data_IF_293335715320
#
_entry.id   IF_293335715320
#
_cell.length_a   1.000
_cell.length_b   1.000
_cell.length_c   1.000
_cell.angle_alpha   90.00
_cell.angle_beta   90.00
_cell.angle_gamma   90.00
#
_symmetry.space_group_name_H-M   'P 1'
#
loop_
_entity.id
_entity.type
_entity.pdbx_description
1 polymer ?
#
# COMPACT_ATOMS: atom_id res chain seq x y z
N UNK A 1 2.22 -15.56 -7.96
CA UNK A 1 2.98 -15.29 -9.84
C UNK A 1 3.31 -14.20 -10.33
N UNK A 2 4.42 -14.19 -11.18
CA UNK A 2 4.89 -13.09 -11.60
C UNK A 2 4.37 -12.32 -13.11
N UNK A 3 4.29 -11.26 -12.85
CA UNK A 3 4.39 -10.37 -14.30
C UNK A 3 5.47 -9.72 -14.35
N UNK A 4 6.05 -9.82 -16.01
CA UNK A 4 7.51 -9.06 -16.02
C UNK A 4 6.94 -7.55 -16.74
N UNK A 5 7.38 -6.58 -16.58
CA UNK A 5 6.95 -5.36 -17.13
C UNK A 5 8.79 -5.02 -17.52
N UNK A 6 9.10 -4.93 -18.60
CA UNK A 6 10.66 -4.89 -19.01
C UNK A 6 11.45 -5.48 -18.29
N UNK A 7 12.58 -5.00 -16.89
CA UNK A 7 12.96 -5.81 -16.04
C UNK A 7 12.22 -6.10 -14.93
N UNK A 8 11.24 -5.29 -14.61
CA UNK A 8 10.45 -5.37 -13.41
C UNK A 8 9.28 -6.32 -13.42
N UNK A 9 9.79 -7.40 -12.14
CA UNK A 9 9.07 -8.51 -11.73
C UNK A 9 7.98 -7.76 -10.59
N UNK A 10 6.26 -7.80 -11.07
CA UNK A 10 5.92 -7.97 -10.43
C UNK A 10 5.25 -9.16 -9.48
N UNK A 11 5.09 -9.36 -8.28
CA UNK A 11 4.55 -10.30 -8.00
C UNK A 11 3.35 -10.00 -7.83
N UNK A 12 2.14 -11.34 -7.77
CA UNK A 12 1.09 -11.32 -7.43
C UNK A 12 0.32 -12.68 -6.84
N UNK A 13 -0.47 -12.57 -6.35
CA UNK A 13 -1.98 -13.71 -5.75
C UNK A 13 -3.22 -13.58 -6.51
N UNK A 14 -3.50 -14.69 -7.38
CA UNK A 14 -4.84 -14.78 -7.24
C UNK A 14 -5.94 -15.36 -6.59
N UNK A 15 -6.68 -14.84 -5.83
CA UNK A 15 -7.88 -16.14 -5.28
C UNK A 15 -9.41 -15.61 -5.98
N UNK A 16 -9.96 -17.01 -6.05
CA UNK A 16 -11.31 -17.28 -6.81
C UNK A 16 -11.33 -16.35 -8.16
N UNK A 17 -12.54 -16.79 -8.58
CA UNK A 17 -13.05 -16.24 -9.92
C UNK A 17 -13.92 -14.99 -9.92
N UNK A 18 -14.52 -14.25 -11.27
CA UNK A 18 -15.28 -13.53 -11.12
C UNK A 18 -14.94 -12.17 -11.56
N UNK A 19 -15.36 -11.25 -10.90
CA UNK A 19 -15.30 -9.74 -11.31
C UNK A 19 -13.81 -8.91 -10.51
N UNK A 20 -13.15 -8.72 -11.40
CA UNK A 20 -11.67 -9.03 -10.75
C UNK A 20 -11.28 -7.28 -9.90
N UNK A 21 -10.65 -7.51 -8.44
CA UNK A 21 -10.71 -6.59 -7.80
C UNK A 21 -8.78 -6.70 -7.96
N UNK A 22 -8.32 -5.01 -8.01
CA UNK A 22 -7.36 -5.50 -7.89
C UNK A 22 -6.61 -4.41 -5.65
N UNK A 23 -6.09 -5.04 -5.41
CA UNK A 23 -5.62 -4.97 -4.11
C UNK A 23 -4.02 -4.18 -3.82
N UNK A 24 -3.93 -3.21 -3.40
CA UNK A 24 -2.72 -2.66 -3.63
C UNK A 24 -2.21 -2.35 -1.78
N UNK A 25 -1.12 -2.50 -1.39
CA UNK A 25 -0.81 -2.62 -0.07
C UNK A 25 0.21 -1.10 0.08
N UNK A 26 0.38 -0.98 1.21
CA UNK A 26 0.61 0.45 1.72
C UNK A 26 2.70 -0.04 1.77
N UNK A 27 2.88 1.35 1.88
CA UNK A 27 4.23 1.24 2.11
C UNK A 27 5.36 0.26 2.97
N UNK A 28 5.92 -0.19 2.59
CA UNK A 28 6.73 -1.33 3.37
C UNK A 28 6.35 -2.31 3.86
N UNK A 29 5.07 -2.97 3.53
CA UNK A 29 4.60 -4.19 3.76
C UNK A 29 4.72 -5.06 2.65
N UNK A 30 3.93 -6.44 2.49
CA UNK A 30 3.42 -7.14 1.34
C UNK A 30 2.06 -7.29 1.12
N UNK A 31 1.58 -8.11 0.07
CA UNK A 31 0.53 -8.36 -0.24
C UNK A 31 0.24 -9.19 0.93
N UNK A 32 0.39 -9.83 1.67
CA UNK A 32 -0.16 -10.36 2.77
C UNK A 32 -0.87 -9.74 3.70
N UNK A 33 -0.67 -8.50 3.96
CA UNK A 33 -1.04 -7.23 4.84
C UNK A 33 -2.90 -7.33 4.58
N UNK A 34 -2.96 -7.19 3.19
CA UNK A 34 -3.92 -6.81 2.44
C UNK A 34 -4.80 -8.05 2.47
N UNK A 35 -3.99 -9.18 2.00
CA UNK A 35 -4.78 -10.63 1.98
C UNK A 35 -5.68 -10.85 3.54
N UNK A 36 -5.22 -10.81 4.66
CA UNK A 36 -5.47 -11.12 5.77
C UNK A 36 -6.90 -10.50 5.77
N UNK A 37 -6.44 -9.12 5.81
CA UNK A 37 -7.24 -7.74 5.98
C UNK A 37 -8.93 -8.32 5.28
N UNK A 38 -8.73 -8.52 3.77
CA UNK A 38 -9.53 -8.54 2.63
C UNK A 38 -10.28 -10.05 2.82
N UNK A 39 -9.26 -11.02 3.06
CA UNK A 39 -9.97 -12.17 2.73
C UNK A 39 -11.52 -12.60 3.76
N UNK A 40 -11.37 -12.09 4.95
CA UNK A 40 -12.10 -12.01 6.31
C UNK A 40 -13.68 -11.63 5.66
N UNK A 41 -13.36 -10.85 4.73
CA UNK A 41 -14.47 -9.84 4.25
C UNK A 41 -15.10 -11.11 2.78
N UNK A 42 -14.14 -11.63 2.18
CA UNK A 42 -14.41 -12.54 0.82
C UNK A 42 -15.04 -13.31 0.78
N UNK A 43 -14.80 -14.50 2.13
CA UNK A 43 -15.18 -15.89 2.67
C UNK A 43 -16.73 -15.74 2.61
N UNK A 44 -17.04 -14.74 3.05
CA UNK A 44 -18.94 -14.19 2.91
C UNK A 44 -19.61 -13.76 1.47
N UNK A 45 -18.51 -13.67 -0.09
CA UNK A 45 -18.97 -13.58 -0.83
C UNK A 45 -18.46 -14.09 -1.93
N UNK A 46 -18.95 -14.46 -2.97
CA UNK A 46 -18.28 -15.25 -4.04
C UNK A 46 -18.43 -14.32 -5.40
N UNK A 47 -17.79 -14.65 -6.21
CA UNK A 47 -18.42 -13.73 -7.77
C UNK A 47 -16.74 -13.10 -7.84
N UNK A 48 -15.59 -12.82 -6.96
CA UNK A 48 -14.72 -12.02 -6.99
C UNK A 48 -13.34 -12.40 -6.99
N UNK A 49 -12.37 -12.38 -8.19
CA UNK A 49 -10.95 -12.26 -8.30
C UNK A 49 -10.37 -11.29 -7.56
N UNK A 50 -9.76 -11.81 -6.60
CA UNK A 50 -9.32 -10.72 -5.76
C UNK A 50 -7.72 -11.12 -6.55
N UNK A 51 -7.00 -9.80 -6.51
CA UNK A 51 -5.64 -9.67 -7.31
C UNK A 51 -4.79 -8.96 -6.58
N UNK A 52 -4.05 -9.70 -5.57
CA UNK A 52 -2.74 -9.17 -4.38
C UNK A 52 -1.69 -8.68 -4.97
N UNK A 53 -1.18 -7.51 -4.86
CA UNK A 53 -0.09 -7.19 -5.64
C UNK A 53 1.06 -7.13 -4.24
N UNK A 54 2.34 -7.14 -4.79
CA UNK A 54 3.66 -6.43 -3.81
C UNK A 54 3.90 -5.56 -5.06
N UNK A 55 4.35 -4.44 -4.28
CA UNK A 55 4.57 -3.26 -4.86
C UNK A 55 6.14 -3.20 -5.05
N UNK A 56 7.02 -2.75 -6.12
CA UNK A 56 7.89 -2.25 -6.69
C UNK A 56 9.01 -2.37 -5.88
N UNK A 57 9.58 -2.90 -5.39
CA UNK A 57 10.90 -3.04 -4.29
C UNK A 57 10.40 -3.44 -2.98
N UNK A 58 8.98 -4.15 -2.87
CA UNK A 58 8.61 -4.85 -1.81
C UNK A 58 8.08 -5.98 -2.02
N UNK A 59 7.72 -6.84 -0.56
CA UNK A 59 7.64 -8.20 -0.66
C UNK A 59 8.66 -8.48 -1.42
N UNK A 60 7.61 -9.52 -2.72
CA UNK A 60 8.55 -10.57 -3.55
C UNK A 60 8.95 -10.24 -5.54
N UNK A 61 8.64 -8.44 -5.17
CA UNK A 61 8.88 -7.61 -6.18
C UNK A 61 9.92 -7.16 -6.60
N UNK A 62 10.64 -7.36 -7.55
CA UNK A 62 11.74 -6.40 -7.59
C UNK A 62 11.57 -4.14 -7.61
N UNK A 63 12.68 -4.02 -7.72
CA UNK A 63 12.42 -2.55 -8.15
C UNK A 63 13.91 -2.28 -9.07
N UNK A 64 13.56 -2.29 -10.29
CA UNK A 64 14.47 -1.49 -11.26
C UNK A 64 15.12 -0.34 -10.88
N UNK A 65 16.13 0.88 -11.43
CA UNK A 65 16.37 1.72 -11.11
C UNK A 65 15.59 2.48 -12.12
N UNK A 66 14.85 2.51 -12.37
CA UNK A 66 14.08 4.05 -13.49
C UNK A 66 12.82 3.54 -12.81
N UNK A 67 12.41 2.80 -11.96
CA UNK A 67 11.31 2.68 -10.76
C UNK A 67 11.60 3.16 -9.79
N UNK A 68 11.96 4.88 -9.71
CA UNK A 68 12.40 5.96 -8.94
C UNK A 68 11.20 6.94 -8.54
N UNK A 69 10.09 6.60 -8.77
CA UNK A 69 9.31 7.98 -8.59
C UNK A 69 7.53 7.12 -8.08
N UNK A 70 6.92 7.74 -7.48
CA UNK A 70 5.37 7.45 -7.40
C UNK A 70 4.75 7.36 -8.61
N UNK A 71 4.77 7.68 -9.86
CA UNK A 71 4.15 8.13 -10.83
C UNK A 71 4.92 6.96 -11.86
N UNK A 72 6.26 6.86 -11.70
CA UNK A 72 6.77 5.42 -12.15
C UNK A 72 5.84 3.79 -11.92
N UNK A 73 5.63 3.90 -10.19
CA UNK A 73 5.53 2.94 -10.09
C UNK A 73 3.40 3.11 -10.38
N UNK A 74 2.66 4.24 -10.79
CA UNK A 74 1.41 3.80 -11.15
C UNK A 74 1.52 3.25 -12.88
N UNK A 75 2.78 4.12 -12.93
CA UNK A 75 2.92 3.45 -14.85
C UNK A 75 2.89 1.77 -14.61
N UNK A 76 4.03 1.40 -13.76
CA UNK A 76 4.05 -0.15 -13.81
C UNK A 76 2.63 -0.82 -13.42
N UNK A 77 1.88 0.09 -12.63
CA UNK A 77 0.31 -0.70 -12.00
C UNK A 77 -0.42 -0.79 -13.29
N UNK A 78 -0.25 0.31 -14.08
CA UNK A 78 -1.25 0.39 -15.11
C UNK A 78 -1.25 -0.37 -15.97
N UNK A 79 0.40 -0.95 -16.33
CA UNK A 79 0.91 -1.62 -17.44
C UNK A 79 0.64 -3.20 -16.89
N UNK A 80 0.53 -3.25 -15.09
CA UNK A 80 0.33 -4.52 -14.85
C UNK A 80 -1.16 -5.27 -15.17
N UNK A 81 -1.78 -3.76 -14.42
CA UNK A 81 -3.12 -3.70 -14.15
C UNK A 81 -3.90 -4.64 -16.04
N UNK A 82 -3.43 -3.69 -17.22
CA UNK A 82 -3.89 -4.06 -18.39
C UNK A 82 -3.40 -5.47 -19.00
N UNK A 83 -1.99 -6.09 -18.38
CA UNK A 83 -1.62 -6.96 -18.76
C UNK A 83 -2.48 -8.23 -18.07
N UNK A 84 -3.15 -8.21 -16.90
CA UNK A 84 -3.53 -9.11 -16.29
C UNK A 84 -5.09 -9.24 -16.13
N UNK A 85 -6.11 -8.21 -16.80
CA UNK A 85 -6.93 -7.89 -16.63
C UNK A 85 -7.80 -7.68 -18.28
N UNK A 86 -8.12 -8.42 -18.96
CA UNK A 86 -9.11 -8.59 -19.84
C UNK A 86 -10.45 -7.95 -19.79
N UNK A 87 -11.41 -8.11 -18.59
CA UNK A 87 -12.16 -7.39 -18.31
C UNK A 87 -12.24 -5.94 -18.80
N UNK A 88 -13.22 -5.56 -19.64
CA UNK A 88 -13.34 -4.19 -19.33
C UNK A 88 -13.23 -3.20 -18.23
N UNK A 89 -13.98 -3.52 -16.91
CA UNK A 89 -13.94 -3.20 -15.57
C UNK A 89 -13.70 -3.79 -14.64
N UNK A 90 -12.78 -2.67 -13.67
CA UNK A 90 -12.71 -3.85 -12.29
C UNK A 90 -12.28 -2.77 -10.79
N UNK A 91 -12.73 -3.77 -10.10
CA UNK A 91 -12.50 -2.98 -8.76
C UNK A 91 -11.21 -2.49 -8.05
N UNK A 92 -10.64 -1.68 -7.68
CA UNK A 92 -9.68 -1.31 -6.86
C UNK A 92 -9.81 -0.83 -5.67
N UNK A 93 -8.52 -1.48 -4.75
CA UNK A 93 -8.87 -0.97 -3.12
C UNK A 93 -6.98 -0.47 -2.90
N UNK A 94 -6.99 0.49 -1.99
CA UNK A 94 -5.61 0.98 -1.92
C UNK A 94 -5.64 1.29 -0.19
N UNK A 95 -4.74 0.90 0.29
CA UNK A 95 -4.32 1.05 1.58
C UNK A 95 -3.29 2.20 1.57
N UNK A 96 -3.43 2.85 2.42
CA UNK A 96 -2.31 3.90 3.12
C UNK A 96 -1.57 4.47 1.66
N UNK A 97 -0.31 4.41 1.44
CA UNK A 97 0.36 4.48 0.25
C UNK A 97 -0.13 4.54 -1.06
N UNK A 98 -0.74 2.40 -1.03
CA UNK A 98 -1.42 2.01 -2.32
C UNK A 98 -2.95 3.07 -2.16
N UNK A 99 -3.31 3.60 -1.36
CA UNK A 99 -4.32 4.42 -1.68
C UNK A 99 -3.91 5.72 -2.65
N UNK A 100 -3.02 6.50 -1.62
CA UNK A 100 -2.66 7.32 -2.93
C UNK A 100 -2.50 6.28 -4.10
N UNK A 101 -1.67 5.55 -4.14
CA UNK A 101 -1.30 5.04 -6.17
C UNK A 101 -3.04 4.76 -6.17
N UNK A 102 -3.67 4.39 -6.03
CA UNK A 102 -4.51 4.05 -6.47
C UNK A 102 -6.25 4.93 -6.96
N UNK A 103 -5.25 6.01 -6.28
CA UNK A 103 -5.92 7.59 -7.10
C UNK A 103 -5.30 8.02 -7.90
N UNK A 104 -3.93 7.58 -8.66
CA UNK A 104 -2.95 7.78 -9.49
C UNK A 104 -4.10 6.99 -10.65
N UNK A 105 -3.80 5.58 -10.44
CA UNK A 105 -4.47 4.74 -11.23
C UNK A 105 -5.60 5.29 -11.82
N UNK A 106 -6.71 5.48 -10.84
CA UNK A 106 -8.01 6.17 -11.18
C UNK A 106 -8.13 6.82 -11.89
N UNK A 107 -7.41 8.17 -11.69
CA UNK A 107 -6.86 9.38 -12.48
C UNK A 107 -6.57 9.04 -14.27
N UNK A 108 -5.87 7.84 -14.44
CA UNK A 108 -5.72 7.36 -15.41
C UNK A 108 -6.59 6.66 -16.45
N UNK A 109 -7.19 5.91 -15.12
CA UNK A 109 -8.03 4.85 -16.31
C UNK A 109 -9.87 4.57 -15.19
N UNK A 110 -10.12 6.20 -15.62
CA UNK A 110 -11.28 6.50 -14.89
C UNK A 110 -12.58 5.52 -15.40
N UNK A 111 -12.69 5.53 -16.94
CA UNK A 111 -13.54 4.69 -17.70
C UNK A 111 -13.75 3.05 -17.21
N UNK A 112 -12.20 2.24 -16.32
CA UNK A 112 -12.16 1.05 -16.25
C UNK A 112 -12.52 0.74 -14.77
N UNK A 113 -12.41 1.73 -13.79
CA UNK A 113 -12.57 1.66 -12.64
C UNK A 113 -13.99 1.80 -11.98
N UNK A 114 -14.51 0.28 -11.86
CA UNK A 114 -15.93 0.76 -11.41
C UNK A 114 -16.09 0.70 -10.13
N UNK A 115 -15.13 1.26 -9.51
CA UNK A 115 -15.29 1.21 -7.62
C UNK A 115 -14.14 1.20 -7.08
N UNK A 116 -13.88 2.04 -6.53
CA UNK A 116 -12.73 2.33 -5.35
C UNK A 116 -12.75 2.17 -3.75
N UNK A 117 -12.24 1.50 -3.03
CA UNK A 117 -12.11 1.49 -1.64
C UNK A 117 -10.90 2.13 -1.41
N UNK A 118 -11.15 2.73 -0.47
CA UNK A 118 -9.47 3.70 0.13
C UNK A 118 -9.72 3.30 1.66
N UNK A 119 -8.76 2.71 2.49
CA UNK A 119 -7.95 2.35 3.68
C UNK A 119 -7.29 3.31 4.27
N UNK A 120 -7.74 4.17 4.76
CA UNK A 120 -6.94 5.32 5.81
C UNK A 120 -5.92 5.84 4.90
N UNK A 121 -6.36 5.92 3.43
CA UNK A 121 -5.03 6.79 2.69
C UNK A 121 -4.68 7.83 2.64
N UNK A 122 -2.96 7.93 1.67
CA UNK A 122 -2.59 9.16 1.96
C UNK A 122 -3.21 10.09 1.21
N UNK A 123 -3.76 11.15 1.29
CA UNK A 123 -4.87 11.94 0.39
C UNK A 123 -4.06 13.01 -0.14
N UNK A 124 -3.15 13.83 1.29
CA UNK A 124 -2.72 14.77 0.95
C UNK A 124 -0.85 14.61 1.39
N UNK A 125 -0.23 14.19 0.54
CA UNK A 125 1.34 13.83 0.74
C UNK A 125 2.01 14.97 1.18
N UNK A 126 1.72 15.77 0.95
CA UNK A 126 2.99 17.04 1.84
C UNK A 126 2.43 17.33 2.64
N UNK A 127 3.27 16.64 3.88
CA UNK A 127 3.07 17.22 5.17
C UNK A 127 2.46 18.35 5.70
N UNK A 128 3.51 19.59 5.60
CA UNK A 128 2.72 20.60 5.66
C UNK A 128 1.48 20.93 4.99
N UNK A 129 1.06 20.50 4.09
CA UNK A 129 -0.70 20.76 3.94
C UNK A 129 -1.52 20.02 4.50
N UNK A 130 -1.14 19.25 5.59
CA UNK A 130 -2.04 18.54 6.15
C UNK A 130 -2.99 19.02 6.70
N UNK A 131 -4.17 18.46 7.42
CA UNK A 131 -5.05 19.49 8.37
C UNK A 131 -4.49 17.99 9.08
N UNK A 132 -3.93 18.44 10.40
CA UNK A 132 -3.57 17.52 11.69
C UNK A 132 -4.07 17.78 13.08
N UNK A 133 -4.66 17.57 13.92
CA UNK A 133 -4.24 17.64 15.30
C UNK A 133 -2.48 18.06 16.03
N UNK A 134 -2.45 19.06 16.57
CA UNK A 134 -0.88 18.70 17.23
C UNK A 134 -0.71 17.64 18.20
N UNK A 135 0.18 17.13 17.95
CA UNK A 135 0.97 15.95 17.93
C UNK A 135 1.00 15.79 19.73
N UNK A 136 0.31 14.37 20.26
CA UNK A 136 -0.08 14.74 21.54
C UNK A 136 1.16 13.24 22.10
N UNK A 137 1.67 13.91 22.81
CA UNK A 137 2.70 12.87 23.54
C UNK A 137 2.24 12.60 24.71
N UNK A 138 1.67 11.19 24.87
CA UNK A 138 1.05 10.79 26.02
C UNK A 138 1.93 10.30 27.43
N UNK A 139 3.52 9.69 26.64
CA UNK A 139 4.20 8.74 27.93
C UNK A 139 4.98 9.03 26.61
N UNK A 140 6.24 9.37 27.99
CA UNK A 140 7.59 9.86 27.57
C UNK A 140 8.62 9.40 28.85
N UNK A 141 9.06 8.06 28.40
CA UNK A 141 9.95 7.28 29.04
C UNK A 141 11.43 7.85 28.97
N UNK A 142 11.94 8.98 29.62
CA UNK A 142 13.39 9.59 29.29
C UNK A 142 14.54 8.33 29.16
N UNK A 143 14.20 7.53 30.42
CA UNK A 143 15.33 7.07 30.61
C UNK A 143 15.01 5.42 30.16
N UNK A 144 14.31 4.91 29.20
CA UNK A 144 14.32 4.05 28.09
C UNK A 144 14.86 4.62 27.06
N UNK A 145 14.30 6.11 26.63
CA UNK A 145 15.45 6.87 25.22
C UNK A 145 16.65 7.17 25.23
N UNK A 146 16.99 7.11 26.26
CA UNK A 146 18.71 7.61 26.27
C UNK A 146 19.35 6.24 26.63
N UNK A 147 18.61 5.19 26.30
CA UNK A 147 19.47 3.94 25.65
C UNK A 147 19.52 3.64 24.30
N UNK A 148 18.65 4.39 23.92
CA UNK A 148 18.37 4.33 22.00
C UNK A 148 19.74 5.20 21.73
N UNK A 149 20.14 4.93 20.10
CA UNK A 149 20.41 6.28 19.74
C UNK A 149 20.00 6.85 19.11
N UNK A 150 20.88 8.26 18.71
CA UNK A 150 20.24 9.27 18.11
C UNK A 150 18.91 9.29 17.30
N UNK A 151 19.45 8.13 16.39
CA UNK A 151 18.38 7.98 15.06
C UNK A 151 17.42 6.79 15.59
N UNK A 152 17.71 5.99 16.28
CA UNK A 152 16.50 5.31 16.67
C UNK A 152 15.44 5.84 17.49
N UNK A 153 15.57 6.66 18.47
CA UNK A 153 15.32 8.01 19.26
C UNK A 153 14.30 8.48 18.52
N UNK A 154 14.89 9.20 17.36
CA UNK A 154 14.26 10.38 16.51
C UNK A 154 13.03 9.52 15.61
N UNK A 155 13.36 8.26 14.70
CA UNK A 155 12.47 7.78 14.36
C UNK A 155 11.63 7.42 14.79
N UNK A 156 11.79 6.23 15.95
CA UNK A 156 10.56 6.20 17.39
C UNK A 156 9.28 7.22 17.78
N UNK A 157 10.55 8.34 17.68
CA UNK A 157 9.76 9.56 18.71
C UNK A 157 8.62 10.32 17.39
N UNK A 158 9.28 9.96 16.12
CA UNK A 158 8.80 10.83 15.20
C UNK A 158 6.87 10.56 15.31
N UNK A 159 6.64 9.10 15.44
CA UNK A 159 5.29 8.21 15.07
C UNK A 159 4.58 8.06 16.71
N UNK A 160 5.61 7.84 18.07
CA UNK A 160 5.13 7.52 19.01
C UNK A 160 4.56 8.82 19.80
N UNK A 161 2.99 8.21 20.38
CA UNK A 161 2.71 8.93 21.14
C UNK A 161 2.53 8.31 22.56
N UNK A 162 3.34 7.27 22.74
CA UNK A 162 3.50 6.55 23.62
C UNK A 162 5.09 5.83 23.63
N UNK A 163 6.23 6.76 24.28
CA UNK A 163 7.29 6.21 24.04
C UNK A 163 8.40 5.65 25.04
N UNK A 164 8.01 4.90 25.53
CA UNK A 164 8.37 3.77 26.26
C UNK A 164 9.22 2.35 25.51
N UNK A 165 9.69 1.36 26.78
CA UNK A 165 10.41 0.14 26.19
C UNK A 165 9.41 -1.04 25.32
N UNK A 166 8.35 -0.90 25.75
CA UNK A 166 7.13 -1.74 25.29
C UNK A 166 6.73 -1.39 23.72
N UNK A 167 6.19 -0.14 23.71
CA UNK A 167 5.75 0.20 22.50
C UNK A 167 6.88 0.47 21.05
N UNK A 168 8.47 0.52 21.62
CA UNK A 168 9.79 0.04 21.22
C UNK A 168 9.36 -0.61 20.38
N UNK A 169 8.88 -2.25 20.56
CA UNK A 169 9.53 -3.74 20.65
C UNK A 169 8.69 -3.63 19.34
#
# INVERSE_FOLDING_TARGET
MICRIKDAEIYYEIVGEGKPVIIIHGCAPDHRLMKRCMESVFQKYEGYQRIYIDLPGMGKSNAPDWINSSDRIVEVLITFIEEIISAEEFLLVGESYGGYLARGILSKMFERVNGLLLVYPVVVAQPGKRLLPDKQVIVRDEEFLKTLTSTEREEFCELAVVANEYTYK
#
